data_IF_849826683672
#
_entry.id   IF_849826683672
#
_cell.length_a   1.000
_cell.length_b   1.000
_cell.length_c   1.000
_cell.angle_alpha   90.00
_cell.angle_beta   90.00
_cell.angle_gamma   90.00
#
_symmetry.space_group_name_H-M   'P 1'
#
loop_
_entity.id
_entity.type
_entity.pdbx_description
1 polymer ?
#
# COMPACT_ATOMS: atom_id res chain seq x y z
N UNK A 1 -12.04 6.77 16.55
CA UNK A 1 -10.36 7.08 17.11
C UNK A 1 -10.34 8.56 17.09
N UNK A 2 -9.12 9.05 17.95
CA UNK A 2 -9.34 10.43 17.95
C UNK A 2 -8.10 10.82 17.12
N UNK A 3 -8.10 11.81 16.57
CA UNK A 3 -6.68 12.49 15.81
C UNK A 3 -5.30 12.19 15.81
N UNK A 4 -5.27 12.56 17.39
CA UNK A 4 -4.36 12.26 17.94
C UNK A 4 -4.03 10.98 17.84
N UNK A 5 -4.63 9.85 18.02
CA UNK A 5 -4.27 8.29 18.36
C UNK A 5 -4.08 8.02 16.30
N UNK A 6 -4.58 8.60 15.67
CA UNK A 6 -4.12 8.38 14.31
C UNK A 6 -2.95 8.60 13.95
N UNK A 7 -2.69 10.31 14.61
CA UNK A 7 -1.23 10.59 14.62
C UNK A 7 -0.26 9.48 14.85
N UNK A 8 -0.15 9.32 16.04
CA UNK A 8 0.81 8.05 16.61
C UNK A 8 0.34 6.72 16.12
N UNK A 9 -0.32 6.19 15.40
CA UNK A 9 -0.53 5.43 15.04
C UNK A 9 0.77 5.47 13.24
N UNK A 10 0.21 6.59 12.72
CA UNK A 10 1.16 6.99 11.46
C UNK A 10 3.00 7.47 12.19
N UNK A 11 2.61 7.80 12.91
CA UNK A 11 4.25 8.28 13.33
C UNK A 11 5.47 7.14 14.39
N UNK A 12 4.60 5.95 14.85
CA UNK A 12 5.02 4.95 15.22
C UNK A 12 5.62 3.91 14.37
N UNK A 13 6.95 3.84 13.93
CA UNK A 13 7.46 2.68 13.17
C UNK A 13 7.03 1.33 13.53
N UNK A 14 7.06 1.24 14.12
CA UNK A 14 6.91 -0.43 14.61
C UNK A 14 5.32 -1.12 14.34
N UNK A 15 4.48 0.18 14.13
CA UNK A 15 3.04 -0.11 14.30
C UNK A 15 2.86 -1.52 13.38
N UNK A 16 2.05 -2.60 13.52
CA UNK A 16 1.66 -3.50 13.04
C UNK A 16 1.21 -3.39 11.35
N UNK A 17 -0.31 -2.44 11.59
CA UNK A 17 -0.83 -1.77 10.50
C UNK A 17 0.42 -1.68 9.06
N UNK A 18 1.31 -0.90 9.11
CA UNK A 18 2.58 -0.28 8.69
C UNK A 18 3.40 -1.29 7.98
N UNK A 19 3.41 -2.40 9.00
CA UNK A 19 4.17 -3.94 8.45
C UNK A 19 3.63 -4.28 7.47
N UNK A 20 2.15 -4.47 7.77
CA UNK A 20 1.23 -5.52 6.59
C UNK A 20 1.09 -4.28 5.15
N UNK A 21 0.65 -3.57 5.46
CA UNK A 21 0.88 -1.89 4.31
C UNK A 21 1.76 -2.05 3.85
N UNK A 22 3.13 -2.53 4.43
CA UNK A 22 4.75 -2.77 3.28
C UNK A 22 4.84 -3.93 2.74
N UNK A 23 4.63 -5.12 3.33
CA UNK A 23 4.35 -6.54 2.82
C UNK A 23 3.20 -6.48 1.77
N UNK A 24 1.59 -5.70 2.30
CA UNK A 24 0.92 -5.87 1.00
C UNK A 24 1.07 -4.93 -0.12
N UNK A 25 2.13 -3.76 -0.64
CA UNK A 25 3.02 -3.03 -1.34
C UNK A 25 3.53 -4.01 -2.41
N UNK A 26 4.58 -5.06 -1.35
CA UNK A 26 5.60 -5.98 -2.40
C UNK A 26 4.74 -7.18 -3.21
N UNK A 27 3.62 -7.47 -2.42
CA UNK A 27 2.69 -8.38 -2.89
C UNK A 27 2.26 -7.89 -4.16
N UNK A 28 1.66 -6.85 -3.99
CA UNK A 28 0.91 -6.13 -5.41
C UNK A 28 1.62 -6.19 -6.34
N UNK A 29 3.17 -5.81 -6.05
CA UNK A 29 4.18 -5.36 -6.89
C UNK A 29 3.98 -6.77 -8.00
N UNK A 30 4.53 -7.63 -7.36
CA UNK A 30 5.46 -8.97 -7.31
C UNK A 30 3.93 -9.52 -8.36
N UNK A 31 2.92 -9.42 -8.10
CA UNK A 31 1.89 -9.50 -8.75
C UNK A 31 1.43 -8.91 -9.98
N UNK A 32 1.72 -7.44 -10.53
CA UNK A 32 1.35 -6.52 -11.52
C UNK A 32 3.21 -7.33 -12.23
N UNK A 33 4.34 -7.64 -11.64
CA UNK A 33 5.35 -7.87 -12.77
C UNK A 33 5.06 -9.40 -12.87
N UNK A 34 3.95 -9.78 -13.01
CA UNK A 34 3.49 -11.65 -13.27
C UNK A 34 2.03 -11.36 -14.47
N UNK A 35 1.61 -9.98 -14.11
CA UNK A 35 0.04 -9.59 -15.02
C UNK A 35 0.12 -9.47 -16.30
N UNK A 36 -0.75 -9.53 -17.03
CA UNK A 36 -1.18 -9.80 -18.47
C UNK A 36 -0.38 -8.41 -18.90
N UNK A 37 0.06 -7.97 -20.54
CA UNK A 37 0.11 -6.82 -20.66
C UNK A 37 -1.02 -6.17 -21.32
N UNK A 38 -2.00 -6.80 -21.65
CA UNK A 38 -3.27 -6.34 -22.15
C UNK A 38 -3.81 -5.91 -21.19
N UNK A 39 -3.48 -5.80 -19.94
CA UNK A 39 -4.18 -5.12 -18.65
C UNK A 39 -3.89 -3.32 -18.62
N UNK A 40 -4.99 -2.89 -18.69
CA UNK A 40 -5.33 -0.94 -18.81
C UNK A 40 -3.93 -0.55 -17.96
N UNK A 41 -3.35 0.08 -19.08
CA UNK A 41 -2.15 0.77 -17.88
C UNK A 41 -0.85 0.06 -18.22
N UNK A 42 -1.07 -1.55 -18.31
CA UNK A 42 0.31 -2.37 -17.83
C UNK A 42 1.41 -1.62 -17.89
N UNK A 43 1.79 -0.89 -18.49
CA UNK A 43 3.37 -0.19 -18.88
C UNK A 43 3.82 0.70 -17.45
N UNK A 44 2.92 1.81 -17.24
CA UNK A 44 2.90 2.39 -15.91
C UNK A 44 3.15 1.48 -14.55
N UNK A 45 1.77 0.50 -14.54
CA UNK A 45 2.15 -0.28 -13.39
C UNK A 45 3.16 -1.06 -13.27
N UNK A 46 3.70 -1.68 -14.35
CA UNK A 46 4.87 -2.22 -14.41
C UNK A 46 6.45 -1.44 -14.31
N UNK A 47 6.13 -0.55 -14.82
CA UNK A 47 7.63 0.62 -13.99
C UNK A 47 7.48 0.74 -12.81
N UNK A 48 6.23 1.10 -12.16
CA UNK A 48 6.22 1.23 -10.04
C UNK A 48 6.86 -0.72 -9.65
N UNK A 49 5.81 -1.20 -10.27
CA UNK A 49 5.97 -2.42 -9.46
C UNK A 49 7.96 -2.95 -9.90
N UNK A 50 8.97 -2.57 -10.64
CA UNK A 50 10.13 -2.60 -10.69
C UNK A 50 10.38 -1.65 -9.85
N UNK A 51 10.29 -0.44 -9.89
CA UNK A 51 10.84 0.68 -8.71
C UNK A 51 10.79 0.30 -7.35
N UNK A 52 9.09 -0.45 -6.67
CA UNK A 52 9.27 -1.20 -5.79
C UNK A 52 9.66 -2.20 -5.53
N UNK A 53 10.04 -3.07 -6.37
CA UNK A 53 11.00 -4.11 -6.12
C UNK A 53 12.37 -4.93 -6.12
N UNK A 54 12.76 -3.60 -6.72
CA UNK A 54 14.29 -3.01 -7.37
C UNK A 54 15.24 -2.46 -6.12
N UNK A 55 14.27 -2.05 -5.17
CA UNK A 55 15.26 -1.39 -3.88
C UNK A 55 14.63 -2.02 -2.27
N UNK A 56 15.57 -2.49 -1.75
CA UNK A 56 15.30 -3.26 -0.48
C UNK A 56 14.35 -2.32 0.40
N UNK A 57 14.40 -1.35 0.37
CA UNK A 57 13.12 -0.28 0.89
C UNK A 57 12.18 -0.01 0.18
N UNK A 58 12.28 -0.07 -1.10
CA UNK A 58 11.21 -0.05 -2.00
C UNK A 58 10.04 0.47 -1.38
N UNK A 59 9.20 -0.90 -0.76
CA UNK A 59 7.87 -1.33 -0.05
C UNK A 59 7.74 -0.38 1.10
N UNK A 60 8.37 -0.36 1.87
CA UNK A 60 8.70 0.79 2.86
C UNK A 60 8.60 2.09 2.49
N UNK A 61 9.26 2.62 1.88
CA UNK A 61 9.00 3.99 1.01
C UNK A 61 7.37 4.35 0.44
N UNK A 62 7.11 3.51 -0.04
CA UNK A 62 5.78 3.69 -0.83
C UNK A 62 4.80 3.53 0.20
N UNK A 63 5.08 2.81 1.28
CA UNK A 63 4.00 2.31 2.46
C UNK A 63 3.93 3.97 2.89
N UNK A 64 4.99 4.58 3.47
CA UNK A 64 5.02 5.98 3.84
C UNK A 64 4.20 6.74 2.96
N UNK A 65 4.61 6.72 1.96
CA UNK A 65 4.07 7.68 1.06
C UNK A 65 2.60 7.80 0.70
N UNK A 66 1.81 6.45 1.01
CA UNK A 66 0.28 5.97 0.95
C UNK A 66 -0.34 5.77 2.66
N UNK A 67 0.49 5.42 3.36
CA UNK A 67 -0.11 5.30 4.47
C UNK A 67 -1.56 6.18 5.23
N UNK A 68 -1.00 7.86 5.65
CA UNK A 68 -1.88 8.25 5.46
C UNK A 68 -3.62 8.36 4.58
N UNK A 69 -3.13 7.78 3.27
CA UNK A 69 -4.45 7.75 2.81
C UNK A 69 -4.82 6.36 2.93
N UNK A 70 -4.27 5.38 3.17
CA UNK A 70 -4.88 4.09 3.80
C UNK A 70 -5.04 4.19 4.71
N UNK A 71 -5.10 5.21 6.09
CA UNK A 71 -5.40 5.35 7.46
C UNK A 71 -7.03 6.28 6.92
N UNK A 72 -6.99 6.79 5.95
CA UNK A 72 -8.93 6.81 5.27
C UNK A 72 -9.49 6.37 5.25
N UNK A 73 -9.76 5.08 5.60
CA UNK A 73 -10.23 3.73 5.58
C UNK A 73 -10.83 3.42 6.89
N UNK A 74 -12.05 3.39 7.18
CA UNK A 74 -13.12 3.80 8.25
C UNK A 74 -12.78 2.14 9.23
N UNK A 75 -12.65 0.87 8.62
CA UNK A 75 -12.17 -0.04 9.29
C UNK A 75 -10.67 0.47 10.10
N UNK A 76 -9.82 0.54 8.97
CA UNK A 76 -8.58 0.71 9.73
C UNK A 76 -8.62 1.76 11.07
N UNK A 77 -8.63 2.65 10.52
CA UNK A 77 -9.37 3.39 11.62
C UNK A 77 -9.62 3.40 12.94
N UNK A 78 -10.68 2.22 12.95
CA UNK A 78 -11.47 1.86 13.30
C UNK A 78 -10.60 0.93 15.08
N UNK A 79 -9.78 0.09 14.20
CA UNK A 79 -8.97 -0.86 15.30
C UNK A 79 -7.41 -1.52 14.28
N UNK A 80 -6.73 -0.70 14.18
CA UNK A 80 -5.56 -0.28 13.05
C UNK A 80 -4.50 -1.56 13.62
N UNK A 81 -4.50 -2.27 15.17
CA UNK A 81 -3.70 -3.07 15.12
C UNK A 81 -4.08 -4.64 14.92
N UNK A 82 -5.35 -4.73 14.42
CA UNK A 82 -5.88 -6.30 14.32
C UNK A 82 -6.36 -5.77 13.01
N UNK A 83 -5.84 -5.97 11.90
CA UNK A 83 -6.33 -5.80 10.47
C UNK A 83 -6.10 -7.27 9.66
N UNK A 84 -7.39 -7.75 8.98
CA UNK A 84 -7.16 -9.16 8.08
C UNK A 84 -5.79 -8.75 7.21
N UNK A 85 -4.61 -9.69 6.78
CA UNK A 85 -3.77 -9.24 5.89
C UNK A 85 -4.43 -8.62 4.50
N UNK A 86 -5.70 -9.75 4.50
CA UNK A 86 -6.59 -10.17 2.61
C UNK A 86 -7.08 -8.58 2.80
N UNK A 87 -7.60 -8.09 3.71
CA UNK A 87 -8.44 -6.35 4.00
C UNK A 87 -7.59 -5.72 3.23
N UNK A 88 -6.38 -5.84 4.22
CA UNK A 88 -4.93 -4.88 3.51
C UNK A 88 -4.51 -4.86 2.41
N UNK A 89 -4.32 -5.78 1.84
CA UNK A 89 -3.87 -6.30 0.33
C UNK A 89 -5.17 -5.46 -0.47
N UNK A 90 -6.43 -5.76 -0.18
CA UNK A 90 -7.55 -5.37 -1.47
C UNK A 90 -7.47 -3.67 -1.02
N UNK A 91 -7.19 -3.45 0.25
CA UNK A 91 -7.11 -1.99 -0.23
C UNK A 91 -5.96 -1.40 -0.67
N UNK A 92 -4.90 -1.67 -0.32
CA UNK A 92 -3.75 -1.58 -0.72
C UNK A 92 -3.68 -1.48 -2.70
N UNK A 93 -3.99 -2.83 -2.98
CA UNK A 93 -4.51 -2.77 -4.48
C UNK A 93 -5.44 -1.85 -5.15
N UNK A 94 -6.58 -1.63 -4.80
CA UNK A 94 -7.32 -0.79 -4.84
C UNK A 94 -7.15 0.78 -5.01
N UNK A 95 -5.84 1.19 -4.47
CA UNK A 95 -5.09 2.70 -4.42
C UNK A 95 -3.44 2.31 -5.05
N UNK A 96 -3.07 1.49 -5.42
CA UNK A 96 -2.60 1.14 -6.94
C UNK A 96 -2.92 1.05 -7.90
N UNK A 97 -3.88 0.99 -8.37
CA UNK A 97 -4.96 0.58 -9.09
C UNK A 97 -5.08 2.27 -9.63
N UNK A 98 -5.53 2.33 -8.40
CA UNK A 98 -5.88 4.32 -8.72
C UNK A 98 -4.94 5.10 -8.99
N UNK A 99 -3.85 4.59 -8.38
CA UNK A 99 -2.97 6.12 -8.88
C UNK A 99 -1.95 6.01 -9.75
N UNK A 100 -1.86 4.46 -9.99
CA UNK A 100 -0.59 3.96 -11.32
C UNK A 100 -1.50 4.08 -11.99
N UNK A 101 -2.39 4.35 -12.44
CA UNK A 101 -3.94 4.55 -13.38
C UNK A 101 -3.87 6.51 -13.45
N UNK A 102 -3.10 7.20 -12.49
CA UNK A 102 -2.85 8.27 -12.39
C UNK A 102 -2.28 9.48 -13.05
N UNK A 103 -0.88 8.24 -13.04
CA UNK A 103 0.46 9.19 -13.14
C UNK A 103 0.68 9.44 -15.20
N UNK A 104 0.50 10.67 -15.14
CA UNK A 104 0.47 11.47 -16.72
C UNK A 104 1.52 11.39 -17.18
#
# INVERSE_FOLDING_TARGET
MSFATIYDVVHTDNHVLKKQVAVAILQCAVDILNEDEQTENHWNRFAWAKMVTQDSNGPDLEMERWFWLIMTNATFQSDPSNQDDGAVKTVVTGHVNTMANARR
#
